data_IF_699050680838
#
_entry.id   IF_699050680838
#
_cell.length_a   1.000
_cell.length_b   1.000
_cell.length_c   1.000
_cell.angle_alpha   90.00
_cell.angle_beta   90.00
_cell.angle_gamma   90.00
#
_symmetry.space_group_name_H-M   'P 1'
#
loop_
_entity.id
_entity.type
_entity.pdbx_description
1 polymer ?
#
# COMPACT_ATOMS: atom_id res chain seq x y z
N UNK A 1 -13.74 -7.36 14.91
CA UNK A 1 -14.02 -5.87 14.65
C UNK A 1 -13.37 -5.32 13.12
N UNK A 2 -14.35 -4.60 12.12
CA UNK A 2 -14.17 -4.45 11.35
C UNK A 2 -12.63 -3.93 10.61
N UNK A 3 -12.00 -3.98 9.63
CA UNK A 3 -10.69 -3.67 9.44
C UNK A 3 -10.69 -2.47 9.13
N UNK A 4 -11.52 -1.22 8.83
CA UNK A 4 -12.05 0.31 9.22
C UNK A 4 -11.87 0.51 10.82
N UNK A 5 -12.79 0.10 11.17
CA UNK A 5 -12.74 0.69 12.43
C UNK A 5 -10.98 0.32 13.08
N UNK A 6 -10.50 -0.52 12.98
CA UNK A 6 -8.93 -1.18 13.50
C UNK A 6 -8.40 -0.47 12.82
N UNK A 7 -8.43 0.28 11.43
CA UNK A 7 -7.06 1.39 11.43
C UNK A 7 -7.30 2.32 11.39
N UNK A 8 -8.95 2.80 12.21
CA UNK A 8 -9.29 4.25 12.70
C UNK A 8 -8.38 4.01 14.16
N UNK A 9 -9.05 3.19 15.00
CA UNK A 9 -8.50 3.17 16.25
C UNK A 9 -6.79 3.30 16.24
N UNK A 10 -6.16 2.54 15.53
CA UNK A 10 -4.40 2.61 15.75
C UNK A 10 -3.81 4.09 15.04
N UNK A 11 -4.71 4.89 14.10
CA UNK A 11 -4.22 5.73 13.57
C UNK A 11 -4.57 7.25 14.93
N UNK A 12 -5.63 6.84 15.80
CA UNK A 12 -5.57 8.15 16.76
C UNK A 12 -4.46 7.19 17.78
N UNK A 13 -3.85 6.62 18.12
CA UNK A 13 -2.80 6.35 18.87
C UNK A 13 -1.81 7.59 18.25
N UNK A 14 -0.28 6.88 19.35
CA UNK A 14 0.74 8.19 19.22
C UNK A 14 1.91 7.18 18.41
N UNK A 15 1.81 6.13 18.22
CA UNK A 15 3.12 4.76 17.15
C UNK A 15 2.53 5.17 15.98
N UNK A 16 3.93 5.14 15.62
CA UNK A 16 3.76 4.51 14.33
C UNK A 16 3.68 3.26 13.46
N UNK A 17 2.60 3.52 12.35
CA UNK A 17 2.17 2.41 11.97
C UNK A 17 3.23 2.17 10.86
N UNK A 18 3.77 0.89 10.65
CA UNK A 18 4.52 0.14 10.19
C UNK A 18 3.80 -0.34 8.68
N UNK A 19 3.98 -0.51 7.60
CA UNK A 19 3.13 -1.03 6.68
C UNK A 19 3.99 -1.27 6.02
N UNK A 20 4.18 -2.61 5.22
CA UNK A 20 5.28 -3.61 4.06
C UNK A 20 4.65 -3.50 3.13
N UNK A 21 5.18 -3.05 2.21
CA UNK A 21 4.66 -3.41 0.49
C UNK A 21 4.19 -4.75 0.72
N UNK A 22 3.11 -4.98 -0.42
CA UNK A 22 2.75 -6.26 -0.92
C UNK A 22 1.75 -6.24 -1.69
N UNK A 23 2.00 -7.11 -2.38
CA UNK A 23 1.35 -7.55 -3.62
C UNK A 23 0.56 -8.99 -3.83
N UNK A 24 0.23 -9.50 -3.43
CA UNK A 24 -0.83 -10.54 -3.50
C UNK A 24 -1.11 -10.65 -2.14
N UNK A 25 -1.93 -11.95 -1.65
CA UNK A 25 -2.31 -12.32 -1.15
C UNK A 25 -1.48 -13.30 0.26
N UNK A 26 -0.48 -14.31 -0.51
CA UNK A 26 0.55 -14.63 0.17
C UNK A 26 1.57 -13.99 0.44
N UNK A 27 2.20 -12.88 0.19
CA UNK A 27 2.94 -11.36 1.23
C UNK A 27 2.19 -11.19 2.21
N UNK A 28 0.45 -10.64 1.86
CA UNK A 28 0.20 -9.82 2.84
C UNK A 28 0.31 -11.31 4.44
N UNK A 29 -0.22 -12.56 3.74
CA UNK A 29 -0.09 -13.36 4.88
C UNK A 29 1.12 -13.52 5.91
N UNK A 30 2.36 -13.54 5.29
CA UNK A 30 3.53 -13.63 5.99
C UNK A 30 4.02 -12.20 6.38
N UNK A 31 3.29 -10.88 6.31
CA UNK A 31 3.16 -9.77 7.21
C UNK A 31 2.66 -10.27 7.97
N UNK A 32 1.20 -10.36 7.62
CA UNK A 32 0.67 -10.64 9.37
C UNK A 32 1.13 -11.38 10.38
N UNK A 33 1.89 -12.68 9.76
CA UNK A 33 2.61 -13.67 10.42
C UNK A 33 3.54 -13.24 11.16
N UNK A 34 4.14 -12.32 10.41
CA UNK A 34 5.44 -11.79 11.14
C UNK A 34 4.94 -10.74 12.36
N UNK A 35 3.68 -10.09 12.31
CA UNK A 35 2.93 -9.59 13.06
C UNK A 35 3.15 -7.75 12.80
N UNK A 36 2.99 -7.59 11.67
CA UNK A 36 2.74 -6.48 11.42
C UNK A 36 1.54 -5.88 11.78
N UNK A 37 0.86 -5.13 11.79
CA UNK A 37 -0.29 -4.62 12.63
C UNK A 37 -1.47 -4.05 11.03
N UNK A 38 -0.42 -3.35 10.01
CA UNK A 38 -1.16 -2.71 8.65
C UNK A 38 -0.64 -4.02 7.51
N UNK A 39 -1.04 -3.58 6.79
CA UNK A 39 -1.21 -4.10 5.00
C UNK A 39 -0.79 -3.26 4.34
N UNK A 40 0.29 -2.68 3.50
CA UNK A 40 0.24 -2.15 2.02
C UNK A 40 0.03 -2.53 0.67
N UNK A 41 -1.27 -2.40 0.32
CA UNK A 41 -1.17 -3.33 -1.30
C UNK A 41 -0.59 -1.91 -2.13
N UNK A 42 0.73 -2.52 -2.66
CA UNK A 42 1.23 -1.34 -4.02
C UNK A 42 1.24 -1.22 -5.41
N UNK A 43 0.75 -0.58 -6.01
CA UNK A 43 0.84 -0.47 -6.83
C UNK A 43 1.81 -1.14 -7.86
N UNK A 44 2.74 -0.40 -7.25
CA UNK A 44 4.23 -0.90 -8.29
C UNK A 44 4.60 -2.48 -8.21
N UNK A 45 4.14 -3.17 -6.89
CA UNK A 45 4.11 -4.45 -6.36
C UNK A 45 3.14 -5.33 -7.52
N UNK A 46 1.87 -4.58 -7.37
CA UNK A 46 0.62 -5.12 -8.27
C UNK A 46 1.34 -5.04 -9.67
N UNK A 47 1.59 -4.01 -10.36
CA UNK A 47 2.28 -4.47 -11.77
C UNK A 47 3.36 -5.37 -12.00
N UNK A 48 4.39 -5.45 -11.00
CA UNK A 48 5.22 -6.16 -10.87
C UNK A 48 5.20 -7.91 -11.34
N UNK A 49 3.64 -7.85 -10.32
CA UNK A 49 3.55 -9.73 -10.10
C UNK A 49 2.49 -9.48 -11.37
N UNK A 50 2.35 -8.76 -12.61
CA UNK A 50 1.61 -8.83 -13.55
C UNK A 50 2.31 -8.98 -14.85
N UNK A 51 3.84 -8.39 -14.57
CA UNK A 51 4.97 -8.39 -15.46
C UNK A 51 4.86 -7.14 -16.06
N UNK A 52 4.37 -6.12 -15.59
CA UNK A 52 4.21 -4.71 -16.40
C UNK A 52 4.92 -3.49 -16.00
N UNK A 53 5.86 -2.95 -16.19
CA UNK A 53 5.84 -1.76 -15.72
C UNK A 53 4.86 -0.49 -15.09
N UNK A 54 5.19 -0.25 -13.82
CA UNK A 54 4.13 0.74 -12.65
C UNK A 54 3.80 2.06 -13.90
N UNK A 55 3.21 1.83 -14.95
CA UNK A 55 2.94 3.21 -15.63
C UNK A 55 1.40 3.34 -16.11
N UNK A 56 0.62 3.16 -14.86
CA UNK A 56 -0.93 3.72 -15.44
C UNK A 56 -1.60 2.64 -16.37
N UNK A 57 -0.73 1.15 -16.40
CA UNK A 57 -1.39 0.46 -16.98
C UNK A 57 -2.76 -0.68 -16.63
N UNK A 58 -2.57 -0.46 -15.62
CA UNK A 58 -3.45 -1.87 -15.00
C UNK A 58 -4.51 -0.87 -14.43
N UNK A 59 -5.84 -2.06 -15.08
CA UNK A 59 -7.00 -0.76 -14.81
C UNK A 59 -7.49 -1.29 -12.84
N UNK A 60 -8.52 -0.02 -13.02
CA UNK A 60 -9.24 -0.12 -11.61
C UNK A 60 -9.71 -1.97 -11.11
N UNK A 61 -10.38 -2.42 -12.38
CA UNK A 61 -10.92 -3.78 -11.63
C UNK A 61 -9.75 -4.64 -11.70
N UNK A 62 -8.44 -4.84 -12.21
CA UNK A 62 -7.29 -5.46 -11.83
C UNK A 62 -7.17 -5.35 -10.33
N UNK A 63 -6.80 -3.80 -10.39
CA UNK A 63 -6.31 -3.31 -9.09
C UNK A 63 -7.49 -3.83 -7.47
N UNK A 64 -8.77 -3.74 -7.77
CA UNK A 64 -9.85 -3.84 -6.81
C UNK A 64 -9.46 -5.83 -6.92
N UNK A 65 -9.39 -6.30 -7.94
CA UNK A 65 -9.30 -7.82 -7.75
C UNK A 65 -8.44 -8.44 -6.90
N UNK A 66 -7.05 -7.56 -7.26
CA UNK A 66 -6.42 -7.92 -6.12
C UNK A 66 -6.06 -7.69 -4.49
N UNK A 67 -6.96 -6.26 -4.40
CA UNK A 67 -7.22 -5.87 -3.30
C UNK A 67 -7.78 -6.64 -2.26
N UNK A 68 -9.08 -7.08 -3.02
CA UNK A 68 -9.99 -8.06 -2.53
C UNK A 68 -9.51 -9.23 -2.16
N UNK A 69 -8.84 -10.00 -2.56
CA UNK A 69 -7.29 -11.16 -2.53
C UNK A 69 -6.65 -10.63 -0.99
N UNK A 70 -6.01 -9.92 -1.22
CA UNK A 70 -5.79 -9.22 0.16
C UNK A 70 -5.97 -8.86 1.31
N UNK A 71 -7.28 -7.88 0.97
CA UNK A 71 -8.07 -7.99 2.34
C UNK A 71 -8.74 -9.12 2.86
N UNK A 72 -9.41 -10.41 1.78
CA UNK A 72 -9.67 -11.15 2.38
C UNK A 72 -8.89 -12.44 2.94
N UNK A 73 -7.39 -12.36 2.45
CA UNK A 73 -6.69 -13.09 3.28
C UNK A 73 -5.94 -13.37 5.10
N UNK A 74 -5.76 -11.98 5.10
CA UNK A 74 -5.66 -11.16 6.90
C UNK A 74 -6.84 -10.72 7.68
N UNK A 75 -6.38 -10.51 8.82
CA UNK A 75 -7.26 -9.86 9.89
C UNK A 75 -6.90 -8.72 10.23
N UNK A 76 -5.51 -7.98 9.54
CA UNK A 76 -4.85 -6.86 9.71
C UNK A 76 -5.61 -6.02 9.07
N UNK A 77 -5.77 -4.38 8.75
CA UNK A 77 -6.32 -3.49 8.20
C UNK A 77 -5.07 -3.58 7.00
N UNK A 78 -5.95 -3.34 6.18
CA UNK A 78 -4.84 -3.31 4.36
C UNK A 78 -5.38 -1.64 3.78
N UNK A 79 -4.42 -1.02 3.74
CA UNK A 79 -4.42 -0.04 2.97
C UNK A 79 -3.81 -0.25 1.52
N UNK A 80 -4.76 0.43 0.32
CA UNK A 80 -4.18 -0.13 -1.28
C UNK A 80 -4.17 1.51 -2.03
N UNK A 81 -2.90 1.34 -2.36
CA UNK A 81 -2.64 2.02 -3.81
C UNK A 81 -4.16 1.89 -4.70
N UNK A 82 -4.73 3.55 -4.93
CA UNK A 82 -5.92 3.31 -6.05
C UNK A 82 -5.68 4.40 -6.65
N UNK A 83 -3.91 4.27 -7.75
CA UNK A 83 -3.08 5.11 -8.16
C UNK A 83 -4.12 6.59 -8.41
N UNK A 84 -4.53 7.19 -9.37
CA UNK A 84 -5.18 8.67 -9.78
C UNK A 84 -6.84 8.77 -9.32
N UNK A 85 -7.47 7.68 -9.13
CA UNK A 85 -8.26 6.89 -8.90
C UNK A 85 -9.39 7.54 -10.11
N UNK A 86 -8.66 6.29 -11.53
CA UNK A 86 -8.86 6.06 -12.76
C UNK A 86 -10.02 6.61 -13.62
N UNK A 87 -9.75 8.45 -12.70
CA UNK A 87 -10.49 9.16 -14.15
C UNK A 87 -10.71 10.89 -13.08
N UNK A 88 -11.73 11.74 -13.51
CA UNK A 88 -11.96 12.36 -12.81
C UNK A 88 -12.77 12.22 -11.48
N UNK A 89 -13.70 13.44 -10.79
CA UNK A 89 -14.45 13.11 -9.67
C UNK A 89 -15.08 12.30 -9.65
N UNK A 90 -15.74 12.19 -10.73
CA UNK A 90 -16.89 11.00 -10.74
C UNK A 90 -16.72 9.55 -10.44
N UNK A 91 -15.26 9.43 -11.14
CA UNK A 91 -14.23 8.17 -11.22
C UNK A 91 -14.18 7.64 -9.69
N UNK A 92 -13.06 8.86 -9.09
CA UNK A 92 -12.82 8.89 -7.80
C UNK A 92 -13.98 8.59 -6.85
N UNK A 93 -15.29 9.34 -6.97
CA UNK A 93 -16.26 8.93 -6.09
C UNK A 93 -16.99 6.78 -6.82
N UNK A 94 -16.54 6.63 -7.78
CA UNK A 94 -16.75 5.05 -7.86
C UNK A 94 -16.03 4.08 -7.50
N UNK A 95 -14.54 4.86 -7.72
CA UNK A 95 -13.03 4.21 -7.22
C UNK A 95 -13.25 3.51 -5.39
N UNK A 96 -13.96 4.94 -4.93
CA UNK A 96 -13.92 4.41 -3.16
C UNK A 96 -15.04 3.62 -2.85
N UNK A 97 -15.95 3.46 -3.37
CA UNK A 97 -17.21 2.82 -3.08
C UNK A 97 -16.53 1.04 -3.71
N UNK A 98 -16.49 0.75 -4.50
CA UNK A 98 -15.57 -0.28 -5.16
C UNK A 98 -14.38 -1.10 -4.24
N UNK A 99 -13.60 0.18 -4.08
CA UNK A 99 -12.31 -0.03 -2.53
C UNK A 99 -12.75 -0.78 -1.43
N UNK A 100 -14.17 -0.33 -1.17
CA UNK A 100 -14.70 0.02 0.42
C UNK A 100 -15.10 -1.46 0.37
N UNK A 101 -16.17 -1.75 -0.79
CA UNK A 101 -16.52 -3.17 -0.94
C UNK A 101 -15.59 -4.26 -0.98
N UNK A 102 -14.66 -4.04 -1.45
CA UNK A 102 -13.46 -4.74 -1.53
C UNK A 102 -12.32 -5.28 -0.15
N UNK A 103 -13.36 -4.53 0.88
CA UNK A 103 -12.86 -5.01 1.99
C UNK A 103 -11.21 -4.70 3.05
N UNK A 104 -10.79 -3.56 2.17
CA UNK A 104 -9.48 -2.80 2.70
C UNK A 104 -10.09 -1.32 3.60
N UNK A 105 -9.16 -1.39 4.24
CA UNK A 105 -10.07 -0.54 5.47
C UNK A 105 -9.18 1.16 5.15
N UNK A 106 -8.71 1.64 3.90
CA UNK A 106 -8.22 2.94 3.32
C UNK A 106 -7.57 2.78 2.33
N UNK A 107 -7.62 3.97 1.08
CA UNK A 107 -6.93 4.26 0.51
C UNK A 107 -5.76 5.13 -0.13
N UNK A 108 -5.06 5.73 -0.98
CA UNK A 108 -4.38 6.64 -1.51
C UNK A 108 -5.16 6.84 -2.80
N UNK A 109 -5.10 8.61 -3.11
CA UNK A 109 -5.56 8.76 -4.27
C UNK A 109 -4.16 9.82 -4.34
N UNK A 110 -3.50 9.93 -5.64
CA UNK A 110 -2.92 10.50 -6.32
C UNK A 110 -2.95 11.63 -7.32
N UNK A 111 -2.39 13.08 -7.02
CA UNK A 111 -2.51 13.98 -8.18
C UNK A 111 -2.03 13.88 -9.04
N UNK A 112 -1.54 12.79 -9.89
CA UNK A 112 -0.86 13.05 -10.57
C UNK A 112 -1.48 13.23 -11.87
N UNK A 113 -1.36 13.37 -13.74
CA UNK A 113 -1.49 13.14 -14.46
C UNK A 113 -1.71 11.74 -15.24
N UNK A 114 -2.77 11.71 -15.82
CA UNK A 114 -3.49 10.00 -15.76
C UNK A 114 -2.97 9.65 -17.61
N UNK A 115 -2.04 8.66 -18.12
CA UNK A 115 -1.41 8.02 -16.78
C UNK A 115 -0.19 7.96 -16.27
N UNK A 116 -0.68 7.51 -14.80
CA UNK A 116 0.02 7.83 -14.12
C UNK A 116 1.77 7.28 -13.83
N UNK A 117 2.61 7.95 -13.75
CA UNK A 117 3.96 6.93 -13.25
C UNK A 117 4.69 6.74 -12.10
N UNK A 118 5.01 5.61 -11.78
CA UNK A 118 5.62 5.33 -10.55
C UNK A 118 6.50 6.85 -9.73
N UNK A 119 6.57 6.54 -8.48
CA UNK A 119 7.56 7.62 -8.16
C UNK A 119 8.57 7.89 -8.11
N UNK A 120 9.58 6.39 -8.78
CA UNK A 120 11.04 6.47 -8.93
C UNK A 120 11.14 7.11 -10.83
N UNK A 121 10.12 6.94 -11.29
CA UNK A 121 10.44 7.68 -12.86
C UNK A 121 10.30 8.91 -13.14
N UNK A 122 11.06 9.06 -13.87
CA UNK A 122 10.80 10.78 -14.57
C UNK A 122 10.04 11.25 -15.53
N UNK A 123 9.30 12.41 -15.49
CA UNK A 123 8.75 12.93 -16.35
C UNK A 123 6.71 13.06 -15.97
N UNK A 124 6.77 12.69 -14.74
CA UNK A 124 5.50 13.42 -13.76
C UNK A 124 4.64 14.48 -14.14
N UNK A 125 3.89 14.42 -13.81
CA UNK A 125 3.29 15.68 -14.49
C UNK A 125 1.55 15.42 -13.25
N UNK A 126 1.41 16.40 -12.47
CA UNK A 126 0.29 16.64 -11.86
C UNK A 126 -1.11 17.43 -12.44
N UNK A 127 -1.85 16.92 -12.15
CA UNK A 127 -3.52 17.93 -12.31
C UNK A 127 -3.30 19.44 -11.79
N UNK A 128 -4.29 20.20 -12.00
CA UNK A 128 -4.26 21.14 -11.23
C UNK A 128 -5.13 21.28 -9.72
N UNK A 129 -4.45 22.04 -8.85
CA UNK A 129 -4.86 21.63 -7.31
C UNK A 129 -6.51 21.66 -7.31
N UNK A 130 -7.40 22.50 -8.26
CA UNK A 130 -8.90 22.90 -7.69
C UNK A 130 -9.21 21.21 -8.45
N UNK A 131 -9.02 20.82 -9.22
CA UNK A 131 -9.07 19.18 -9.88
C UNK A 131 -9.04 18.23 -8.64
N UNK A 132 -7.85 18.30 -8.33
CA UNK A 132 -7.47 17.35 -7.20
C UNK A 132 -8.34 18.10 -5.93
N UNK A 133 -8.44 18.31 -5.20
CA UNK A 133 -9.65 19.28 -4.70
C UNK A 133 -11.01 18.69 -4.81
N UNK A 134 -11.35 18.73 -5.62
CA UNK A 134 -12.59 17.73 -5.83
C UNK A 134 -12.66 16.56 -6.41
N UNK A 135 -11.40 15.66 -6.46
CA UNK A 135 -11.30 14.31 -6.59
C UNK A 135 -11.36 13.95 -4.90
N UNK A 136 -10.40 14.66 -3.89
CA UNK A 136 -10.55 14.19 -2.67
C UNK A 136 -11.77 14.59 -2.16
N UNK A 137 -12.75 15.50 -2.63
CA UNK A 137 -13.91 15.91 -1.70
C UNK A 137 -15.11 14.90 -2.57
N UNK A 138 -14.79 14.51 -3.58
CA UNK A 138 -15.80 13.61 -4.18
C UNK A 138 -15.42 11.85 -3.76
N UNK A 139 -14.37 11.55 -3.12
CA UNK A 139 -13.95 10.53 -2.76
C UNK A 139 -13.92 10.22 -1.22
N UNK A 140 -13.87 11.61 -0.43
CA UNK A 140 -14.89 11.87 1.13
C UNK A 140 -16.50 11.34 1.29
N UNK A 141 -17.04 12.32 0.28
CA UNK A 141 -18.37 12.03 0.07
C UNK A 141 -19.03 10.80 -0.45
N UNK A 142 -17.92 9.83 -1.45
CA UNK A 142 -18.59 8.99 -1.63
C UNK A 142 -18.19 7.39 -0.73
N UNK A 143 -17.92 7.31 0.97
CA UNK A 143 -18.14 6.76 1.90
C UNK A 143 -19.30 6.32 2.55
N UNK A 144 -19.30 4.62 2.71
CA UNK A 144 -20.38 4.26 3.23
C UNK A 144 -19.80 4.03 4.80
N UNK A 145 -18.51 3.60 5.12
CA UNK A 145 -18.23 3.15 6.11
C UNK A 145 -17.24 4.50 6.76
N UNK A 146 -18.20 5.35 7.65
CA UNK A 146 -17.64 6.20 7.87
C UNK A 146 -15.58 6.22 8.44
N UNK A 147 -15.67 5.10 9.20
CA UNK A 147 -14.26 4.40 9.12
C UNK A 147 -13.47 4.30 8.00
N UNK A 148 -13.38 4.37 7.17
CA UNK A 148 -12.88 4.02 5.76
C UNK A 148 -11.97 5.21 5.57
N UNK A 149 -10.27 4.90 5.34
CA UNK A 149 -9.70 5.91 5.23
C UNK A 149 -9.09 6.53 4.19
N UNK A 150 -9.21 7.55 3.95
CA UNK A 150 -8.67 8.52 2.32
C UNK A 150 -7.55 9.43 2.83
N UNK A 151 -6.31 8.80 2.14
CA UNK A 151 -5.05 9.62 2.35
C UNK A 151 -5.23 10.24 0.91
N UNK A 152 -5.03 11.38 0.83
CA UNK A 152 -4.83 12.39 -0.35
C UNK A 152 -3.02 12.46 -0.43
N UNK A 153 -2.35 11.63 -1.46
CA UNK A 153 -1.18 11.57 -2.16
C UNK A 153 -1.05 12.64 -3.35
N UNK A 154 0.58 13.57 -3.23
CA UNK A 154 0.83 14.49 -3.77
C UNK A 154 1.90 14.03 -4.23
N UNK A 155 2.45 14.11 -5.57
CA UNK A 155 3.31 13.86 -6.64
C UNK A 155 3.86 15.44 -7.05
N UNK A 156 3.62 16.31 -6.57
CA UNK A 156 4.03 17.61 -6.98
C UNK A 156 4.99 18.32 -6.81
N UNK A 157 6.38 17.41 -5.40
CA UNK A 157 7.34 18.03 -5.07
C UNK A 157 8.05 17.75 -6.05
N UNK A 158 7.84 16.85 -6.61
CA UNK A 158 9.18 16.74 -8.22
C UNK A 158 9.03 17.54 -9.14
N UNK A 159 7.62 17.96 -9.44
CA UNK A 159 7.40 18.95 -10.15
C UNK A 159 7.23 20.33 -10.07
N UNK A 160 6.34 20.66 -8.78
CA UNK A 160 6.47 22.10 -8.45
C UNK A 160 7.41 22.66 -7.41
N UNK A 161 7.83 21.25 -6.60
CA UNK A 161 8.39 21.86 -5.37
C UNK A 161 7.76 22.27 -4.29
N UNK A 162 8.32 22.17 -3.22
CA UNK A 162 7.84 22.42 -1.66
C UNK A 162 6.40 23.37 -1.55
N UNK A 163 6.70 24.18 -2.05
CA UNK A 163 5.74 25.29 -1.91
C UNK A 163 3.96 24.77 -2.66
N UNK A 164 4.21 24.33 -3.57
CA UNK A 164 2.91 24.27 -4.21
C UNK A 164 2.59 22.37 -3.78
N UNK A 165 3.61 21.97 -3.06
CA UNK A 165 2.92 20.73 -2.40
C UNK A 165 2.39 20.87 -1.19
N UNK A 166 3.00 22.03 -0.27
CA UNK A 166 2.32 21.96 1.03
C UNK A 166 1.27 22.78 0.79
N UNK A 167 0.83 23.67 -0.58
CA UNK A 167 -0.84 24.37 -0.16
C UNK A 167 -1.65 23.13 -1.01
N UNK A 168 -0.84 22.13 -1.55
CA UNK A 168 -2.20 21.07 -2.01
C UNK A 168 -2.48 20.12 -0.69
N UNK A 169 -1.23 19.85 0.27
CA UNK A 169 -1.25 18.57 0.90
C UNK A 169 -2.59 19.21 2.34
N UNK A 170 -2.08 20.61 2.13
CA UNK A 170 -3.43 21.54 2.96
C UNK A 170 -4.56 21.47 2.65
N UNK A 171 -4.82 21.83 1.24
CA UNK A 171 -6.20 21.99 0.65
C UNK A 171 -6.58 20.26 0.92
N UNK A 172 -5.73 19.76 0.38
CA UNK A 172 -6.46 18.16 0.18
C UNK A 172 -6.87 17.65 1.58
N UNK A 173 -6.23 18.18 3.00
CA UNK A 173 -6.85 17.66 3.96
C UNK A 173 -8.05 18.71 4.23
N UNK A 174 -7.72 19.72 4.42
CA UNK A 174 -9.26 20.42 4.25
C UNK A 174 -10.63 20.23 3.41
N UNK A 175 -10.45 19.52 2.31
CA UNK A 175 -11.43 18.91 1.52
C UNK A 175 -11.88 17.64 2.11
N UNK A 176 -11.40 16.97 3.35
CA UNK A 176 -11.78 15.71 4.54
C UNK A 176 -10.70 14.79 4.31
N UNK A 177 -9.65 14.88 3.51
CA UNK A 177 -8.60 13.67 3.67
C UNK A 177 -7.96 13.24 4.92
N UNK A 178 -7.81 11.92 5.46
CA UNK A 178 -7.69 11.65 6.63
C UNK A 178 -5.82 11.74 6.88
N UNK A 179 -5.56 11.54 6.16
CA UNK A 179 -4.23 12.04 6.31
C UNK A 179 -3.48 12.65 4.74
N UNK A 180 -2.14 12.78 4.56
CA UNK A 180 -1.73 12.93 3.69
C UNK A 180 -0.65 12.36 3.01
N UNK A 181 0.01 12.11 2.20
CA UNK A 181 1.37 11.35 1.91
C UNK A 181 2.13 11.93 0.35
N UNK A 182 3.11 12.56 0.59
CA UNK A 182 3.68 13.28 -0.25
C UNK A 182 5.17 12.17 -0.78
N UNK A 183 5.15 12.32 -1.78
CA UNK A 183 5.55 11.45 -2.67
C UNK A 183 7.11 12.11 -3.44
N UNK A 184 8.42 11.38 -3.99
CA UNK A 184 9.86 12.12 -4.22
C UNK A 184 10.62 12.54 -2.93
N UNK A 185 9.92 12.03 -1.89
CA UNK A 185 11.09 13.06 -0.78
C UNK A 185 13.00 11.97 -0.57
N UNK A 186 13.80 12.34 -0.59
CA UNK A 186 15.24 12.33 -0.85
C UNK A 186 15.95 12.63 0.14
N UNK A 187 15.40 11.46 1.35
CA UNK A 187 16.28 11.38 2.27
C UNK A 187 15.68 12.25 3.42
N UNK A 188 16.63 12.29 4.73
CA UNK A 188 16.27 12.95 6.23
C UNK A 188 15.79 14.42 5.97
N UNK A 189 16.40 15.30 5.10
CA UNK A 189 16.59 16.85 4.70
C UNK A 189 14.71 17.15 4.59
N UNK A 190 14.66 16.16 3.19
CA UNK A 190 13.12 16.48 3.09
C UNK A 190 11.85 15.79 3.83
N UNK A 191 12.22 14.84 4.85
CA UNK A 191 11.43 14.39 5.82
C UNK A 191 11.01 15.36 7.14
N UNK A 192 11.96 15.80 7.23
CA UNK A 192 12.57 17.37 8.23
C UNK A 192 11.68 18.45 7.60
N UNK A 193 11.65 18.86 6.67
CA UNK A 193 11.18 19.98 5.42
C UNK A 193 9.30 19.52 5.54
N UNK A 194 9.20 18.29 5.37
CA UNK A 194 7.73 17.68 5.18
C UNK A 194 6.74 17.97 6.22
N UNK A 195 8.22 16.91 7.74
CA UNK A 195 7.33 17.44 9.03
C UNK A 195 6.92 18.63 9.58
N UNK A 196 7.86 19.47 9.34
CA UNK A 196 7.87 21.33 9.36
C UNK A 196 6.84 21.84 8.94
N UNK A 197 6.49 21.96 7.70
CA UNK A 197 5.63 22.48 6.57
C UNK A 197 4.42 22.18 7.04
N UNK A 198 3.84 21.02 7.34
CA UNK A 198 2.51 20.62 7.36
C UNK A 198 1.78 20.49 9.17
N UNK A 199 2.92 20.17 9.62
CA UNK A 199 2.97 20.91 10.97
C UNK A 199 1.98 20.03 11.67
N UNK A 200 0.92 19.90 12.33
CA UNK A 200 0.23 19.20 12.78
C UNK A 200 -0.97 18.13 11.84
N UNK A 201 -1.05 18.25 10.69
CA UNK A 201 -1.36 17.23 9.92
C UNK A 201 -1.02 16.12 9.61
N UNK A 202 -1.72 15.16 10.44
CA UNK A 202 -1.88 13.74 9.76
C UNK A 202 -1.19 13.28 8.58
N UNK A 203 0.07 12.34 8.50
CA UNK A 203 1.30 12.53 7.29
C UNK A 203 1.57 11.08 7.29
N UNK A 204 1.94 10.46 6.05
CA UNK A 204 2.23 8.89 5.59
C UNK A 204 3.65 9.78 4.70
N UNK A 205 4.53 8.41 4.66
CA UNK A 205 5.26 8.35 4.34
C UNK A 205 5.94 7.11 3.32
N UNK A 206 6.64 6.89 2.56
CA UNK A 206 7.71 5.66 2.10
C UNK A 206 8.85 6.15 1.96
N UNK A 207 9.32 4.85 2.64
CA UNK A 207 11.02 4.90 3.21
C UNK A 207 11.83 4.45 4.20
N UNK A 208 13.06 4.35 4.68
CA UNK A 208 13.41 3.65 5.33
C UNK A 208 14.15 4.52 6.48
N UNK A 209 13.46 4.85 7.52
CA UNK A 209 13.98 5.41 9.00
C UNK A 209 13.96 4.34 10.26
N UNK A 210 14.17 4.52 10.87
CA UNK A 210 14.24 3.59 12.06
C UNK A 210 12.65 4.24 12.43
N UNK A 211 11.60 3.62 13.33
CA UNK A 211 10.62 4.11 13.70
C UNK A 211 10.85 5.21 14.99
N UNK A 212 11.72 5.13 15.37
CA UNK A 212 11.80 6.27 16.79
C UNK A 212 12.28 7.57 15.60
N UNK A 213 12.48 7.82 14.58
CA UNK A 213 12.62 8.99 13.90
C UNK A 213 11.86 9.20 12.91
N UNK A 214 10.90 8.62 12.49
CA UNK A 214 9.51 8.79 12.16
C UNK A 214 8.51 8.93 12.85
N UNK A 215 8.81 8.54 14.23
CA UNK A 215 7.87 8.61 15.10
C UNK A 215 8.07 10.03 16.18
N UNK A 216 9.19 10.30 15.87
CA UNK A 216 9.94 11.40 16.03
C UNK A 216 9.24 13.24 15.46
N UNK A 217 9.28 12.80 13.94
CA UNK A 217 8.87 13.92 13.09
C UNK A 217 7.42 13.48 12.88
N UNK A 218 6.51 12.73 13.42
CA UNK A 218 4.81 13.02 14.09
C UNK A 218 4.50 12.12 12.39
N UNK A 219 5.15 11.26 11.69
CA UNK A 219 4.33 10.44 11.00
C UNK A 219 3.53 9.60 11.50
N UNK A 220 2.49 9.42 11.11
CA UNK A 220 1.42 8.53 11.39
C UNK A 220 1.34 7.01 11.14
N UNK A 221 1.70 7.03 9.63
CA UNK A 221 2.10 5.92 8.54
C UNK A 221 3.51 5.78 7.71
N UNK A 222 4.66 4.30 7.87
CA UNK A 222 5.77 4.26 7.17
C UNK A 222 4.81 3.45 6.63
N UNK A 223 5.22 3.33 4.98
CA UNK A 223 5.40 2.42 4.26
C UNK A 223 6.50 1.69 3.54
N UNK A 224 6.62 0.62 3.67
CA UNK A 224 8.41 0.20 3.36
C UNK A 224 8.64 -0.68 1.52
N UNK A 225 9.17 -0.81 0.55
CA UNK A 225 9.07 -0.96 -0.24
C UNK A 225 9.95 -2.25 -0.05
N UNK A 226 10.68 -2.65 1.01
CA UNK A 226 11.84 -3.38 0.73
C UNK A 226 11.72 -4.75 0.57
N UNK A 227 10.69 -5.31 0.86
CA UNK A 227 10.33 -6.65 0.71
C UNK A 227 10.08 -7.05 -1.03
N UNK A 228 10.10 -6.08 -1.52
CA UNK A 228 10.42 -6.48 -3.25
C UNK A 228 11.23 -6.61 -4.41
N UNK A 229 12.17 -5.59 -3.46
CA UNK A 229 13.45 -5.70 -3.94
C UNK A 229 14.03 -7.08 -3.23
N UNK A 230 14.14 -6.82 -1.66
CA UNK A 230 14.08 -8.44 -1.43
C UNK A 230 13.87 -9.67 -2.26
N UNK A 231 12.71 -9.92 -2.93
CA UNK A 231 11.89 -10.85 -3.67
C UNK A 231 13.12 -10.88 -5.15
N UNK A 232 13.55 -9.56 -5.95
CA UNK A 232 14.19 -9.70 -6.61
C UNK A 232 15.54 -10.54 -6.82
N UNK A 233 15.68 -10.06 -5.73
CA UNK A 233 17.86 -10.66 -5.45
C UNK A 233 16.86 -12.04 -5.22
N UNK A 234 16.66 -12.79 -4.72
CA UNK A 234 16.01 -13.76 -4.08
C UNK A 234 16.14 -15.07 -5.21
N UNK A 235 15.08 -14.57 -6.01
CA UNK A 235 14.61 -15.42 -7.22
C UNK A 235 15.55 -15.18 -8.13
N UNK A 236 16.36 -13.82 -8.07
CA UNK A 236 16.99 -13.84 -9.17
C UNK A 236 18.55 -14.81 -9.01
N UNK A 237 18.39 -14.84 -7.29
CA UNK A 237 19.99 -16.03 -7.28
C UNK A 237 19.57 -17.14 -7.58
N UNK A 238 18.10 -17.84 -7.11
CA UNK A 238 17.86 -19.43 -6.58
C UNK A 238 17.77 -19.30 -8.54
N UNK A 239 17.30 -18.67 -9.42
CA UNK A 239 17.29 -19.15 -10.68
C UNK A 239 18.21 -19.27 -11.32
N UNK A 240 19.32 -18.64 -11.20
CA UNK A 240 21.04 -18.19 -11.64
C UNK A 240 21.26 -19.52 -10.96
N UNK A 241 21.20 -20.11 -9.84
CA UNK A 241 22.01 -21.32 -9.35
C UNK A 241 21.71 -22.12 -9.96
N UNK A 242 20.06 -22.61 -9.87
CA UNK A 242 19.24 -23.67 -10.75
C UNK A 242 19.51 -23.71 -12.60
N UNK A 243 20.03 -22.70 -13.04
CA UNK A 243 20.15 -22.47 -14.39
C UNK A 243 21.84 -23.16 -14.31
N UNK A 244 22.22 -22.86 -13.77
CA UNK A 244 23.89 -23.00 -13.62
C UNK A 244 24.77 -24.72 -13.23
N UNK A 245 23.48 -25.39 -12.12
CA UNK A 245 24.10 -26.68 -11.10
C UNK A 245 22.92 -27.28 -11.40
N UNK A 246 21.76 -26.95 -11.91
CA UNK A 246 20.35 -28.10 -12.03
C UNK A 246 20.00 -28.37 -10.58
N UNK A 247 20.99 -27.49 -8.92
CA UNK A 247 20.39 -28.08 -8.28
C UNK A 247 20.26 -26.43 -7.22
N UNK A 248 19.53 -26.68 -6.11
CA UNK A 248 19.39 -25.77 -5.30
C UNK A 248 19.89 -26.08 -4.05
N UNK A 249 20.93 -25.00 -3.49
CA UNK A 249 21.64 -25.95 -2.34
C UNK A 249 20.99 -25.67 -1.27
N UNK A 250 20.28 -25.42 -1.06
CA UNK A 250 19.76 -24.48 -0.19
C UNK A 250 18.43 -25.75 0.48
N UNK A 251 18.05 -26.43 -0.37
CA UNK A 251 17.02 -27.44 -0.47
C UNK A 251 17.12 -28.90 -0.78
N UNK A 252 18.76 -28.94 -0.95
CA UNK A 252 19.38 -30.26 -1.28
C UNK A 252 19.89 -31.18 -0.09
N UNK A 253 19.68 -30.33 1.07
CA UNK A 253 19.57 -31.20 2.07
C UNK A 253 18.36 -31.18 3.12
N UNK A 254 17.37 -31.79 2.40
CA UNK A 254 15.87 -31.80 3.27
C UNK A 254 15.35 -30.69 3.48
N UNK A 255 16.00 -29.81 3.71
CA UNK A 255 14.95 -28.22 4.09
C UNK A 255 14.22 -28.14 3.78
N UNK A 256 13.80 -28.46 1.93
CA UNK A 256 12.26 -28.53 1.38
C UNK A 256 11.08 -29.39 2.20
N UNK A 257 11.49 -30.05 2.97
CA UNK A 257 10.12 -30.41 4.04
C UNK A 257 9.98 -29.22 5.08
N UNK A 258 10.80 -28.60 5.79
CA UNK A 258 10.53 -27.65 6.81
C UNK A 258 10.02 -26.74 5.77
N UNK A 259 10.58 -25.72 4.88
CA UNK A 259 10.00 -24.65 4.34
C UNK A 259 8.12 -25.06 3.09
N UNK A 260 8.15 -26.28 2.93
CA UNK A 260 7.05 -26.80 2.95
C UNK A 260 5.87 -26.76 3.79
N UNK A 261 6.20 -27.08 5.51
CA UNK A 261 5.57 -26.86 6.61
C UNK A 261 5.28 -24.88 6.64
N UNK A 262 6.19 -24.77 6.57
CA UNK A 262 6.06 -23.52 6.70
C UNK A 262 4.99 -22.89 5.72
N UNK A 263 5.05 -22.86 4.73
CA UNK A 263 4.27 -22.28 3.20
C UNK A 263 3.13 -22.58 3.93
N UNK A 264 2.75 -23.64 4.14
CA UNK A 264 1.34 -24.75 4.33
C UNK A 264 0.36 -23.86 5.55
N UNK A 265 1.63 -23.50 6.83
CA UNK A 265 0.80 -23.17 8.32
C UNK A 265 0.32 -21.59 7.52
N UNK A 266 1.15 -20.95 6.73
CA UNK A 266 0.57 -19.83 6.23
C UNK A 266 -0.37 -19.65 5.65
N UNK A 267 -0.83 -20.44 4.87
CA UNK A 267 -2.13 -21.00 4.39
C UNK A 267 -3.24 -21.80 4.81
N UNK A 268 -2.58 -21.84 6.33
CA UNK A 268 -3.85 -22.43 6.63
C UNK A 268 -4.53 -23.91 6.66
N UNK A 269 -3.53 -24.56 6.18
CA UNK A 269 -3.93 -25.88 5.54
C UNK A 269 -5.16 -26.57 6.74
N UNK A 270 -4.05 -26.69 7.55
CA UNK A 270 -4.44 -27.35 8.82
C UNK A 270 -6.35 -27.00 9.33
N UNK A 271 -6.67 -25.27 9.29
CA UNK A 271 -7.69 -25.28 9.02
C UNK A 271 -8.91 -25.41 8.03
N UNK A 272 -7.96 -25.57 7.01
CA UNK A 272 -8.67 -26.34 5.91
C UNK A 272 -9.21 -28.09 5.92
N UNK A 273 -8.57 -28.38 6.60
CA UNK A 273 -8.46 -30.09 6.76
C UNK A 273 -9.53 -29.99 7.83
N UNK A 274 -9.45 -29.40 8.55
CA UNK A 274 -10.69 -29.40 9.85
C UNK A 274 -12.00 -29.25 9.29
N UNK A 275 -12.18 -28.29 8.18
CA UNK A 275 -13.03 -27.86 7.25
C UNK A 275 -14.12 -28.91 6.43
N UNK A 276 -12.89 -29.98 6.35
CA UNK A 276 -12.90 -30.51 5.07
C UNK A 276 -13.21 -32.14 5.58
N UNK A 277 -12.94 -32.40 7.12
CA UNK A 277 -13.62 -33.05 8.27
C UNK A 277 -14.72 -33.45 8.52
N UNK A 278 -15.50 -31.91 8.14
CA UNK A 278 -16.71 -31.94 8.81
C UNK A 278 -17.77 -31.67 7.86
N UNK A 279 -17.16 -31.21 6.66
CA UNK A 279 -18.07 -31.15 5.70
C UNK A 279 -18.27 -32.16 4.25
N UNK A 280 -16.61 -32.27 4.55
CA UNK A 280 -16.82 -33.46 3.26
C UNK A 280 -17.35 -35.02 3.70
N UNK A 281 -18.63 -35.66 3.37
CA UNK A 281 -18.72 -37.06 3.23
C UNK A 281 -17.62 -37.64 2.31
N UNK A 282 -16.88 -38.74 3.36
CA UNK A 282 -16.19 -39.49 2.51
C UNK A 282 -17.21 -40.54 1.69
#
# INVERSE_FOLDING_TARGET
MKQTTQLRNILEGDQVLLAPFTYDAFAARIGEEVGFKTIYMSGFGVSMSKGVPDIGLLTQTEMIENAAYIAQSVNVPVIADADTAYGNPLNAWRTVRDYERSGVAGIHIEDQVAPKKCGFFEGKDVISKEEAIQKIRAAVDAKTDPDFVIIARSDALVVNGWEDTAERCRAYYEAGADLVFVDGIQGIKDLETYASILGDIPRMYNGELPVSESQRLGFKIQIHRGPMFSLHTAITGFMSELLNTGVMTEYADGNGSILRKAITRTLDLEGFQDLERRYVTQ
#
